data_IF_058967569565
#
_entry.id   IF_058967569565
#
_cell.length_a   1.000
_cell.length_b   1.000
_cell.length_c   1.000
_cell.angle_alpha   90.00
_cell.angle_beta   90.00
_cell.angle_gamma   90.00
#
_symmetry.space_group_name_H-M   'P 1'
#
loop_
_entity.id
_entity.type
_entity.pdbx_description
1 polymer ?
#
# COMPACT_ATOMS: atom_id res chain seq x y z
N UNK A 1 -23.97 5.40 -4.27
CA UNK A 1 -22.37 5.22 -3.94
C UNK A 1 -22.18 6.32 -2.79
N UNK A 2 -21.73 6.45 -1.76
CA UNK A 2 -21.46 6.68 -0.48
C UNK A 2 -20.90 8.24 -0.42
N UNK A 3 -21.61 9.39 -0.34
CA UNK A 3 -21.54 10.81 -0.40
C UNK A 3 -19.72 11.11 0.42
N UNK A 4 -20.07 10.57 1.92
CA UNK A 4 -18.35 11.05 2.33
C UNK A 4 -17.39 9.83 1.81
N UNK A 5 -17.96 8.73 1.74
CA UNK A 5 -16.51 7.45 0.71
C UNK A 5 -16.27 8.27 -0.37
N UNK A 6 -17.09 9.12 -1.67
CA UNK A 6 -16.92 9.57 -2.45
C UNK A 6 -16.38 10.69 -2.34
N UNK A 7 -16.30 12.02 -1.18
CA UNK A 7 -15.00 12.89 -0.75
C UNK A 7 -14.06 12.42 -0.33
N UNK A 8 -14.04 11.26 0.02
CA UNK A 8 -12.77 10.42 0.99
C UNK A 8 -12.13 9.92 -0.45
N UNK A 9 -12.50 9.45 -1.34
CA UNK A 9 -11.99 9.35 -2.73
C UNK A 9 -11.62 10.05 -3.63
N UNK A 10 -11.73 11.66 -3.64
CA UNK A 10 -11.60 12.73 -4.15
C UNK A 10 -10.15 13.41 -3.51
N UNK A 11 -10.20 12.75 -1.86
CA UNK A 11 -9.10 13.70 -1.51
C UNK A 11 -8.05 12.80 -1.36
N UNK A 12 -8.19 11.78 -1.53
CA UNK A 12 -6.85 10.41 -1.80
C UNK A 12 -6.04 10.74 -3.11
N UNK A 13 -7.66 10.79 -3.88
CA UNK A 13 -6.99 11.07 -5.78
C UNK A 13 -6.46 12.33 -5.79
N UNK A 14 -5.97 13.32 -4.99
CA UNK A 14 -5.40 14.24 -5.62
C UNK A 14 -4.10 14.49 -6.04
N UNK A 15 -3.56 15.25 -6.87
CA UNK A 15 -2.59 15.48 -7.97
C UNK A 15 -1.11 15.63 -6.89
N UNK A 16 0.15 15.26 -6.70
CA UNK A 16 1.21 15.59 -6.38
C UNK A 16 2.27 15.56 -7.11
N UNK A 17 2.79 14.63 -7.88
CA UNK A 17 3.51 14.57 -8.71
C UNK A 17 3.48 14.38 -10.21
N UNK A 18 2.29 13.48 -10.66
CA UNK A 18 2.15 12.76 -11.58
C UNK A 18 0.58 13.57 -11.81
N UNK A 19 0.12 13.33 -13.58
CA UNK A 19 -1.25 13.64 -13.79
C UNK A 19 -1.47 12.31 -13.50
N UNK A 20 -2.47 11.80 -12.53
CA UNK A 20 -3.20 10.14 -12.25
C UNK A 20 -4.32 10.86 -12.36
N UNK A 21 -4.98 11.89 -13.17
CA UNK A 21 -6.24 12.47 -12.82
C UNK A 21 -7.31 11.01 -14.01
N UNK A 22 -6.76 10.74 -15.11
CA UNK A 22 -7.68 9.79 -16.21
C UNK A 22 -7.88 8.93 -15.12
N UNK A 23 -6.19 8.40 -14.66
CA UNK A 23 -6.25 6.59 -13.78
C UNK A 23 -7.52 7.03 -12.83
N UNK A 24 -7.34 7.68 -11.49
CA UNK A 24 -8.77 7.76 -10.28
C UNK A 24 -9.66 8.29 -11.07
N UNK A 25 -10.07 8.83 -12.68
CA UNK A 25 -11.89 8.91 -13.07
C UNK A 25 -12.12 7.14 -13.45
N UNK A 26 -11.10 6.57 -13.96
CA UNK A 26 -11.45 5.17 -14.73
C UNK A 26 -11.56 4.10 -13.25
N UNK A 27 -10.96 4.27 -12.56
CA UNK A 27 -11.42 3.45 -10.68
C UNK A 27 -11.77 4.26 -9.72
N UNK A 28 -12.70 4.79 -10.18
CA UNK A 28 -14.28 5.57 -9.39
C UNK A 28 -14.93 5.12 -8.78
N UNK A 29 -15.17 5.00 -7.82
CA UNK A 29 -15.60 4.19 -6.75
C UNK A 29 -15.37 3.14 -6.56
N UNK A 30 -13.92 2.47 -6.37
CA UNK A 30 -13.31 0.81 -6.14
C UNK A 30 -12.59 1.23 -4.53
N UNK A 31 -12.61 2.54 -4.19
CA UNK A 31 -12.81 2.77 -2.68
C UNK A 31 -13.22 2.16 -1.66
N UNK A 32 -15.06 2.51 -2.46
CA UNK A 32 -16.10 2.15 -1.85
C UNK A 32 -16.12 0.11 -1.46
N UNK A 33 -16.19 -0.11 -2.95
CA UNK A 33 -15.53 -1.65 -3.20
C UNK A 33 -15.08 -2.49 -2.66
N UNK A 34 -13.70 -1.90 -2.20
CA UNK A 34 -12.73 -2.23 -1.71
C UNK A 34 -13.49 -2.81 0.11
N UNK A 35 -13.49 -1.45 0.63
CA UNK A 35 -14.08 -1.36 1.82
C UNK A 35 -15.12 -1.69 2.20
N UNK A 36 -16.45 -1.99 1.40
CA UNK A 36 -17.50 -2.86 1.19
C UNK A 36 -17.12 -4.62 0.90
N UNK A 37 -15.91 -4.88 0.56
CA UNK A 37 -15.61 -6.49 0.53
C UNK A 37 -14.98 -6.69 1.46
N UNK A 38 -14.02 -5.76 2.13
CA UNK A 38 -13.75 -6.79 3.61
C UNK A 38 -14.71 -6.70 4.30
N UNK A 39 -15.65 -5.42 5.04
CA UNK A 39 -16.73 -5.19 5.18
C UNK A 39 -17.53 -6.60 5.89
N UNK A 40 -18.24 -7.38 4.57
CA UNK A 40 -19.04 -8.30 4.22
C UNK A 40 -18.63 -9.14 4.12
N UNK A 41 -17.47 -9.41 4.70
CA UNK A 41 -16.67 -11.05 4.79
C UNK A 41 -16.53 -11.35 6.16
N UNK A 42 -17.93 -12.28 6.52
CA UNK A 42 -17.56 -12.91 7.51
C UNK A 42 -15.81 -13.13 8.22
N UNK A 43 -15.92 -13.17 9.60
CA UNK A 43 -14.28 -13.96 9.88
C UNK A 43 -13.15 -13.41 9.09
N UNK A 44 -13.45 -11.95 8.65
CA UNK A 44 -12.66 -11.58 7.36
C UNK A 44 -10.93 -11.33 8.18
N UNK A 45 -9.96 -11.85 7.47
CA UNK A 45 -8.67 -11.77 8.15
C UNK A 45 -7.30 -10.87 6.43
N UNK A 46 -6.92 -9.85 6.80
CA UNK A 46 -6.24 -9.09 5.65
C UNK A 46 -5.24 -9.35 5.90
N UNK A 47 -4.38 -9.82 4.38
CA UNK A 47 -3.00 -9.62 4.60
C UNK A 47 -2.92 -8.35 3.98
N UNK A 48 -1.53 -7.43 4.25
CA UNK A 48 -1.31 -6.70 3.70
C UNK A 48 0.32 -6.81 3.19
N UNK A 49 0.51 -6.77 1.91
CA UNK A 49 1.84 -6.49 0.95
C UNK A 49 2.59 -5.39 0.97
N UNK A 50 3.23 -4.56 1.48
CA UNK A 50 4.18 -3.57 1.16
C UNK A 50 5.86 -3.80 1.27
N UNK A 51 6.31 -2.62 0.78
CA UNK A 51 7.84 -2.07 0.97
C UNK A 51 8.30 -2.19 -0.75
N UNK A 52 8.55 -0.88 -0.64
CA UNK A 52 9.31 -0.70 -2.05
C UNK A 52 11.14 -0.30 -1.60
N UNK A 53 12.15 -1.03 -2.55
CA UNK A 53 13.19 -1.05 -1.99
C UNK A 53 14.35 0.07 -3.35
N UNK A 54 14.78 1.17 -2.52
CA UNK A 54 15.65 1.92 -3.09
C UNK A 54 17.17 2.17 -3.66
N UNK A 55 17.69 1.45 -4.28
CA UNK A 55 19.33 0.76 -4.73
C UNK A 55 19.88 1.58 -4.94
N UNK A 56 20.11 2.67 -5.57
CA UNK A 56 20.08 3.88 -5.24
C UNK A 56 20.82 5.05 -4.26
N UNK A 57 20.00 4.73 -3.28
CA UNK A 57 20.24 5.47 -1.90
C UNK A 57 21.14 5.37 -1.47
N UNK A 58 21.86 5.61 -0.32
CA UNK A 58 23.42 5.66 0.49
C UNK A 58 22.88 5.47 1.64
N UNK A 59 22.77 4.56 2.16
CA UNK A 59 22.74 2.61 1.96
C UNK A 59 21.75 3.07 1.19
N UNK A 60 21.23 2.05 0.42
CA UNK A 60 20.41 1.46 -0.30
C UNK A 60 19.50 0.66 0.48
N UNK A 61 17.99 1.52 0.45
CA UNK A 61 16.83 1.37 1.61
C UNK A 61 15.86 1.35 0.95
N UNK A 62 14.67 1.16 2.28
CA UNK A 62 13.35 1.00 1.85
C UNK A 62 12.69 2.73 1.64
N UNK A 63 12.15 2.62 0.56
CA UNK A 63 10.87 3.91 0.32
C UNK A 63 10.07 3.99 1.71
N UNK A 64 9.49 5.53 1.94
CA UNK A 64 8.62 5.83 3.80
C UNK A 64 7.28 5.81 2.55
N UNK A 65 7.11 5.69 1.19
CA UNK A 65 5.97 5.41 0.95
C UNK A 65 5.00 4.20 0.99
N UNK A 66 3.58 3.73 1.18
CA UNK A 66 3.15 2.45 1.47
C UNK A 66 3.51 2.07 3.17
N UNK A 67 4.60 2.22 3.32
CA UNK A 67 4.58 1.91 4.80
C UNK A 67 3.63 2.53 6.22
N UNK A 68 3.76 3.70 5.82
CA UNK A 68 2.92 4.71 7.26
C UNK A 68 0.90 4.35 6.94
N UNK A 69 0.48 4.14 5.81
CA UNK A 69 -0.44 3.67 5.00
C UNK A 69 -1.35 2.21 5.31
N UNK A 70 0.02 1.68 5.45
CA UNK A 70 0.24 -0.11 6.27
C UNK A 70 0.29 -0.03 7.59
N UNK A 71 1.00 0.55 8.42
CA UNK A 71 0.79 1.39 9.81
C UNK A 71 -0.89 1.71 10.66
N UNK A 72 -1.01 2.68 9.72
CA UNK A 72 -2.70 3.21 9.88
C UNK A 72 -3.88 1.60 9.84
N UNK A 73 -3.62 1.10 8.12
CA UNK A 73 -4.40 0.11 7.97
C UNK A 73 -4.60 -1.01 8.95
N UNK A 74 -3.05 -1.55 9.57
CA UNK A 74 -3.46 -2.71 10.03
C UNK A 74 -3.35 -2.04 11.76
N UNK A 75 -3.10 -0.79 12.17
CA UNK A 75 -3.64 -0.70 13.34
C UNK A 75 -5.29 -0.62 13.51
N UNK A 76 -5.86 0.39 12.52
CA UNK A 76 -7.20 0.17 12.35
C UNK A 76 -8.29 -1.05 12.30
N UNK A 77 -7.81 -1.83 11.48
CA UNK A 77 -8.41 -3.31 11.20
C UNK A 77 -8.35 -4.00 12.66
N UNK A 78 -7.22 -4.00 13.10
CA UNK A 78 -6.88 -5.04 14.33
C UNK A 78 -7.37 -4.42 15.68
N UNK A 79 -7.71 -3.20 15.91
CA UNK A 79 -8.41 -2.51 16.44
C UNK A 79 -10.05 -2.47 16.79
N UNK A 80 -10.19 -3.08 15.38
CA UNK A 80 -12.23 -3.58 14.89
C UNK A 80 -12.08 -4.90 14.99
N UNK A 81 -10.95 -5.70 15.81
CA UNK A 81 -11.37 -7.34 15.32
C UNK A 81 -11.05 -7.78 14.34
N UNK A 82 -10.46 -6.98 13.37
CA UNK A 82 -9.87 -7.74 11.69
C UNK A 82 -8.03 -8.21 12.01
N UNK A 83 -8.01 -9.80 12.08
CA UNK A 83 -6.65 -10.14 11.92
C UNK A 83 -6.01 -9.59 10.74
N UNK A 84 -4.66 -9.34 11.07
CA UNK A 84 -4.01 -8.74 9.81
C UNK A 84 -2.76 -8.94 10.02
N UNK A 85 -2.42 -9.47 8.83
CA UNK A 85 -0.96 -10.53 8.48
C UNK A 85 -0.12 -8.87 7.32
N UNK A 86 0.94 -8.68 8.08
CA UNK A 86 1.85 -7.78 7.23
C UNK A 86 3.02 -9.00 6.38
N UNK A 87 2.76 -8.10 5.16
CA UNK A 87 3.74 -8.98 4.74
C UNK A 87 4.79 -8.26 3.81
N UNK A 88 6.22 -8.65 3.42
CA UNK A 88 7.51 -7.80 3.06
C UNK A 88 8.51 -8.78 2.38
N UNK A 89 9.15 -8.28 2.13
CA UNK A 89 10.75 -9.06 1.75
C UNK A 89 11.72 -8.66 2.48
N UNK A 90 13.04 -9.55 2.39
CA UNK A 90 13.93 -9.49 3.29
C UNK A 90 14.74 -7.97 3.17
N UNK A 91 14.80 -7.24 1.65
CA UNK A 91 15.32 -6.13 1.93
C UNK A 91 14.68 -4.56 2.52
N UNK A 92 12.92 -4.80 2.75
CA UNK A 92 12.32 -3.67 3.68
C UNK A 92 11.77 -4.33 4.77
N UNK A 93 12.51 -5.79 4.71
CA UNK A 93 11.89 -6.09 6.29
C UNK A 93 12.32 -5.39 7.73
N UNK A 94 13.22 -4.73 7.89
CA UNK A 94 13.80 -3.57 8.56
C UNK A 94 12.90 -2.54 9.21
N UNK A 95 12.53 -2.12 7.68
CA UNK A 95 11.82 -0.94 7.91
C UNK A 95 9.99 -1.12 8.20
N UNK A 96 9.59 -2.28 7.59
CA UNK A 96 8.31 -2.98 7.51
C UNK A 96 8.27 -3.23 9.39
N UNK A 97 9.30 -3.62 10.08
CA UNK A 97 8.98 -4.67 11.06
C UNK A 97 9.15 -3.26 11.93
N UNK A 98 9.62 -1.84 12.11
CA UNK A 98 9.95 -0.93 12.41
C UNK A 98 8.69 -0.18 12.65
N UNK A 99 7.90 -0.51 11.67
CA UNK A 99 6.55 0.07 11.14
C UNK A 99 5.21 -0.76 11.99
N UNK A 100 5.26 -1.78 12.12
CA UNK A 100 4.49 -3.24 12.96
C UNK A 100 5.02 -2.61 14.11
N UNK A 101 6.08 -2.83 14.95
CA UNK A 101 6.52 -2.43 16.41
C UNK A 101 5.99 -1.20 16.69
N UNK A 102 5.62 -0.53 15.98
CA UNK A 102 5.15 1.24 16.33
C UNK A 102 3.54 1.05 16.61
N UNK A 103 2.71 0.01 15.74
CA UNK A 103 1.13 -0.34 16.39
C UNK A 103 1.35 -0.74 17.48
N UNK A 104 0.08 -0.47 18.39
CA UNK A 104 -0.58 -1.11 19.70
C UNK A 104 -0.83 -2.23 19.57
N UNK A 105 -1.62 -2.90 18.16
CA UNK A 105 -2.35 -3.89 18.32
C UNK A 105 -0.96 -4.99 18.17
N UNK A 106 -1.18 -6.63 18.15
CA UNK A 106 -0.48 -7.55 17.65
C UNK A 106 -1.10 -7.37 16.00
N UNK A 107 0.43 -7.38 15.72
CA UNK A 107 0.32 -7.14 14.19
C UNK A 107 1.46 -8.77 13.83
N UNK A 108 0.59 -9.71 13.07
CA UNK A 108 1.65 -10.55 12.55
C UNK A 108 2.77 -10.12 11.26
N UNK A 109 4.05 -10.72 11.44
CA UNK A 109 4.91 -10.07 10.38
C UNK A 109 5.37 -11.38 9.84
N UNK A 110 4.95 -11.28 8.07
CA UNK A 110 5.58 -12.43 7.28
C UNK A 110 6.63 -11.76 6.21
N UNK A 111 7.62 -12.46 6.24
CA UNK A 111 9.12 -11.72 5.61
C UNK A 111 9.43 -13.26 3.98
N UNK A 112 9.48 -12.22 3.21
CA UNK A 112 9.79 -13.55 2.14
C UNK A 112 11.33 -12.91 1.43
N UNK A 113 11.85 -14.40 1.42
CA UNK A 113 13.31 -14.17 0.48
C UNK A 113 12.78 -13.76 -0.92
N UNK A 114 14.04 -12.71 -1.52
CA UNK A 114 13.92 -12.04 -3.05
C UNK A 114 14.18 -13.62 -4.09
N UNK A 115 13.35 -14.37 -3.66
CA UNK A 115 12.89 -15.74 -4.75
C UNK A 115 11.84 -16.50 -4.59
N UNK A 116 11.04 -16.97 -5.71
CA UNK A 116 9.84 -17.82 -6.14
C UNK A 116 9.49 -18.30 -5.26
N UNK A 117 10.74 -19.59 -4.82
CA UNK A 117 10.53 -20.75 -3.92
C UNK A 117 10.17 -20.08 -2.24
N UNK A 118 10.47 -18.83 -2.10
CA UNK A 118 10.19 -18.01 -0.56
C UNK A 118 8.72 -17.67 -0.50
N UNK A 119 7.97 -17.00 -2.02
CA UNK A 119 6.63 -16.41 -2.02
C UNK A 119 6.38 -17.98 -2.14
N UNK A 120 6.31 -19.12 -2.88
CA UNK A 120 5.39 -20.46 -2.52
C UNK A 120 4.91 -20.61 -1.53
N UNK A 121 6.27 -20.93 -0.59
CA UNK A 121 6.28 -21.15 0.56
C UNK A 121 5.40 -20.45 1.30
N UNK A 122 5.39 -19.05 1.38
CA UNK A 122 4.61 -17.90 2.18
C UNK A 122 2.53 -17.96 1.67
N UNK A 123 2.98 -18.44 0.50
CA UNK A 123 1.48 -18.39 0.20
C UNK A 123 0.57 -19.65 0.60
N UNK A 124 1.70 -20.89 0.47
CA UNK A 124 0.87 -22.15 1.33
C UNK A 124 0.85 -21.93 2.50
N UNK A 125 1.53 -21.23 3.36
CA UNK A 125 1.51 -21.24 4.82
C UNK A 125 0.30 -19.90 5.05
N UNK A 126 -0.13 -18.95 4.43
CA UNK A 126 -1.46 -18.16 4.24
C UNK A 126 -2.49 -19.20 4.10
N UNK A 127 -2.68 -20.07 3.00
CA UNK A 127 -4.00 -20.80 2.67
C UNK A 127 -4.09 -21.80 3.97
N UNK A 128 -3.20 -21.92 4.29
CA UNK A 128 -3.38 -23.89 5.81
C UNK A 128 -3.51 -22.94 6.93
N UNK A 129 -3.17 -21.71 7.21
CA UNK A 129 -3.73 -21.03 8.47
C UNK A 129 -4.90 -21.10 9.42
N UNK A 130 -4.82 -21.57 10.48
CA UNK A 130 -6.59 -21.90 10.91
C UNK A 130 -7.54 -20.71 10.94
N UNK A 131 -7.20 -19.47 10.15
CA UNK A 131 -7.23 -18.56 10.02
C UNK A 131 -7.31 -17.92 8.95
N UNK A 132 -7.19 -18.41 7.46
CA UNK A 132 -6.52 -18.49 6.27
C UNK A 132 -6.71 -16.55 5.83
N UNK A 133 -6.05 -16.08 4.89
CA UNK A 133 -6.33 -14.66 4.89
C UNK A 133 -7.57 -14.35 3.46
N UNK A 134 -8.96 -13.98 3.65
CA UNK A 134 -9.39 -13.34 2.84
C UNK A 134 -9.30 -12.49 2.09
N UNK A 135 -8.80 -11.01 2.18
CA UNK A 135 -8.12 -10.17 1.42
C UNK A 135 -6.56 -10.02 1.62
N UNK A 136 -6.27 -9.80 0.45
CA UNK A 136 -4.73 -9.28 -0.34
C UNK A 136 -4.19 -7.65 -0.52
N UNK A 137 -3.94 -6.74 0.61
CA UNK A 137 -3.88 -5.66 -0.15
C UNK A 137 -2.63 -5.24 -0.35
N UNK A 138 -2.12 -5.62 -1.50
CA UNK A 138 -0.78 -4.18 -1.94
C UNK A 138 -0.85 -2.51 -1.66
N UNK A 139 0.03 -2.47 -0.80
CA UNK A 139 0.14 -0.68 -1.09
C UNK A 139 1.41 -0.61 -1.51
N UNK A 140 2.03 0.52 -2.20
CA UNK A 140 3.63 0.58 -2.88
C UNK A 140 4.28 -0.61 -3.07
N UNK A 141 3.70 -1.41 -3.41
CA UNK A 141 5.10 -2.43 -3.96
C UNK A 141 4.75 -2.90 -5.45
N UNK A 142 5.86 -2.89 -6.00
CA UNK A 142 6.17 -3.46 -7.38
C UNK A 142 5.58 -4.44 -8.03
N UNK A 143 4.83 -4.38 -9.48
CA UNK A 143 4.70 -5.31 -9.84
C UNK A 143 5.83 -5.63 -10.90
N UNK A 144 5.70 -6.61 -11.44
CA UNK A 144 6.46 -7.27 -13.24
C UNK A 144 5.74 -6.19 -14.24
N UNK A 145 6.75 -5.68 -15.28
CA UNK A 145 6.44 -4.77 -16.44
C UNK A 145 5.80 -5.59 -17.29
N UNK A 146 5.91 -5.61 -18.62
CA UNK A 146 5.66 -6.34 -20.21
C UNK A 146 6.63 -7.65 -19.90
N UNK A 147 8.15 -6.83 -19.64
CA UNK A 147 8.90 -7.43 -20.02
C UNK A 147 9.25 -8.53 -18.59
N UNK A 148 8.24 -8.83 -17.69
CA UNK A 148 8.32 -9.90 -16.60
C UNK A 148 9.19 -8.97 -15.44
N UNK A 149 9.68 -7.96 -15.48
CA UNK A 149 10.58 -7.20 -14.49
C UNK A 149 10.17 -6.45 -13.89
N UNK A 150 10.06 -6.29 -12.55
CA UNK A 150 9.69 -5.12 -11.76
C UNK A 150 10.77 -4.07 -11.84
N UNK A 151 10.75 -2.83 -12.06
CA UNK A 151 10.57 -1.63 -12.49
C UNK A 151 10.42 -0.27 -12.18
N UNK A 152 11.87 0.91 -11.51
CA UNK A 152 11.06 1.73 -10.60
C UNK A 152 10.56 3.19 -11.69
N UNK A 153 10.26 4.35 -11.58
CA UNK A 153 9.92 4.86 -11.89
C UNK A 153 11.09 5.61 -13.21
N UNK A 154 12.16 5.72 -13.22
CA UNK A 154 13.13 5.49 -14.35
C UNK A 154 13.51 4.26 -15.68
N UNK A 155 13.06 3.00 -15.48
CA UNK A 155 13.33 2.19 -15.86
C UNK A 155 13.88 1.08 -15.23
N UNK A 156 14.78 1.27 -14.12
CA UNK A 156 15.60 0.24 -13.64
C UNK A 156 15.16 -0.71 -13.16
N UNK A 157 16.31 -1.91 -13.26
CA UNK A 157 15.38 -3.56 -12.86
C UNK A 157 15.88 -3.47 -11.52
N UNK A 158 14.22 -4.35 -10.61
CA UNK A 158 14.78 -4.16 -8.92
C UNK A 158 14.67 -5.89 -8.97
N UNK A 159 14.85 -6.95 -9.85
CA UNK A 159 14.87 -8.02 -9.74
C UNK A 159 15.55 -8.70 -8.77
N UNK A 160 16.58 -7.88 -8.53
CA UNK A 160 18.06 -8.67 -7.32
C UNK A 160 17.07 -8.23 -5.79
N UNK A 161 16.61 -7.63 -5.67
CA UNK A 161 16.24 -6.70 -4.17
C UNK A 161 14.91 -6.65 -3.92
N UNK A 162 14.32 -7.73 -5.12
CA UNK A 162 12.70 -7.08 -5.14
C UNK A 162 12.08 -8.53 -5.19
N UNK A 163 11.46 -9.43 -3.96
CA UNK A 163 10.86 -10.82 -3.85
C UNK A 163 9.61 -10.66 -5.01
N UNK A 164 9.18 -11.80 -5.61
CA UNK A 164 8.07 -11.81 -6.71
C UNK A 164 6.58 -11.76 -5.85
N UNK A 165 6.13 -11.34 -5.17
CA UNK A 165 4.92 -11.08 -4.05
C UNK A 165 4.10 -10.99 -4.60
N UNK A 166 4.02 -10.46 -6.05
CA UNK A 166 3.25 -10.21 -7.24
C UNK A 166 2.36 -11.40 -7.76
N UNK A 167 3.17 -12.76 -7.28
CA UNK A 167 2.59 -14.21 -7.85
C UNK A 167 1.87 -14.18 -6.64
N UNK A 168 1.45 -13.54 -5.16
CA UNK A 168 0.51 -13.89 -4.57
C UNK A 168 -0.82 -13.56 -5.05
N UNK A 169 -1.04 -12.23 -5.99
CA UNK A 169 -2.01 -11.49 -6.70
C UNK A 169 -2.03 -12.43 -8.09
N UNK A 170 -2.04 -13.50 -9.02
CA UNK A 170 -1.83 -13.99 -9.97
C UNK A 170 -2.83 -15.47 -9.32
N UNK A 171 -3.53 -14.84 -10.76
CA UNK A 171 -4.74 -16.61 -10.91
C UNK A 171 -4.52 -17.17 -11.93
N UNK A 172 -3.59 -16.83 -12.64
CA UNK A 172 -3.24 -17.81 -14.11
C UNK A 172 -2.50 -18.92 -13.73
N UNK A 173 -1.87 -18.96 -12.62
CA UNK A 173 -1.12 -19.85 -12.22
C UNK A 173 -1.46 -20.66 -10.72
N UNK A 174 -2.41 -20.16 -10.21
CA UNK A 174 -2.81 -20.51 -8.91
C UNK A 174 -4.63 -20.21 -8.91
N UNK A 175 -5.37 -21.10 -8.31
CA UNK A 175 -7.22 -20.35 -8.02
C UNK A 175 -6.70 -19.65 -6.72
N UNK A 176 -6.48 -18.62 -7.30
CA UNK A 176 -6.32 -17.48 -5.89
C UNK A 176 -7.83 -17.72 -5.23
N UNK A 177 -7.39 -17.75 -3.43
CA UNK A 177 -8.24 -18.25 -2.28
C UNK A 177 -9.30 -16.61 -1.83
N UNK A 178 -8.59 -15.47 -2.22
CA UNK A 178 -8.47 -14.02 -1.40
C UNK A 178 -9.27 -13.01 -2.33
N UNK A 179 -9.91 -12.06 -2.05
CA UNK A 179 -10.14 -10.96 -2.84
C UNK A 179 -8.65 -10.17 -3.02
N UNK A 180 -8.44 -9.46 -3.90
CA UNK A 180 -6.91 -8.35 -4.05
C UNK A 180 -7.63 -6.66 -4.23
N UNK A 181 -6.39 -6.14 -3.64
CA UNK A 181 -7.19 -4.44 -3.65
C UNK A 181 -5.36 -3.84 -3.81
N UNK A 182 -5.42 -3.58 -4.64
CA UNK A 182 -3.93 -2.35 -5.28
C UNK A 182 -4.53 -1.17 -4.54
N UNK A 183 -3.68 -0.79 -4.13
CA UNK A 183 -3.45 1.04 -4.12
C UNK A 183 -1.63 1.29 -4.55
N UNK A 184 -1.82 2.12 -4.94
CA UNK A 184 -0.49 2.59 -5.97
C UNK A 184 -0.98 4.23 -6.18
N UNK A 185 0.27 4.75 -6.68
CA UNK A 185 0.67 6.20 -7.34
C UNK A 185 0.95 6.56 -9.00
N UNK A 186 2.14 5.30 -9.00
CA UNK A 186 3.28 5.84 -9.59
C UNK A 186 3.00 4.83 -11.28
N UNK A 187 1.67 3.56 -11.63
CA UNK A 187 1.32 2.89 -12.25
C UNK A 187 2.22 1.73 -12.63
N UNK A 188 3.68 1.59 -11.63
CA UNK A 188 4.39 0.07 -11.88
C UNK A 188 4.32 -0.19 -10.31
N UNK A 189 3.19 -0.38 -9.53
CA UNK A 189 2.51 -0.90 -8.04
C UNK A 189 1.55 -2.22 -9.05
N UNK A 190 1.79 -3.39 -8.12
CA UNK A 190 0.56 -4.34 -8.00
C UNK A 190 -0.74 -3.55 -8.26
N UNK A 191 -1.83 -4.55 -8.65
CA UNK A 191 -2.79 -3.64 -9.08
C UNK A 191 -3.40 -2.68 -10.25
N UNK A 192 -2.44 -1.93 -10.59
CA UNK A 192 -2.06 -1.30 -11.28
C UNK A 192 -2.44 -1.78 -13.15
N UNK A 193 -2.25 -3.12 -12.96
CA UNK A 193 -2.18 -3.89 -14.26
C UNK A 193 -4.00 -3.95 -14.38
N UNK A 194 -4.57 -3.46 -13.64
CA UNK A 194 -6.30 -3.30 -14.19
C UNK A 194 -6.20 -1.96 -14.85
N UNK A 195 -5.77 -0.79 -15.13
CA UNK A 195 -5.51 0.19 -15.94
C UNK A 195 -5.37 -0.44 -17.21
N UNK A 196 -6.39 0.36 -18.48
CA UNK A 196 -5.46 -0.11 -19.79
C UNK A 196 -4.43 0.33 -19.72
N UNK A 197 -3.18 -0.10 -20.45
CA UNK A 197 -2.25 -0.59 -20.79
C UNK A 197 -1.94 0.96 -21.19
N UNK A 198 -2.04 1.30 -22.51
CA UNK A 198 -2.31 2.82 -22.86
C UNK A 198 -2.36 4.06 -21.99
N UNK A 199 -3.26 3.97 -21.28
CA UNK A 199 -3.32 4.48 -19.72
C UNK A 199 -1.72 5.22 -18.85
N UNK A 200 -1.23 4.02 -18.52
CA UNK A 200 0.13 4.43 -18.14
C UNK A 200 0.73 4.76 -18.69
N UNK A 201 1.00 4.11 -20.15
CA UNK A 201 2.50 4.65 -21.03
C UNK A 201 2.18 5.70 -21.44
N UNK A 202 1.16 6.66 -21.25
CA UNK A 202 0.90 8.20 -22.17
C UNK A 202 1.01 9.27 -20.84
N UNK A 203 0.34 8.45 -19.80
CA UNK A 203 0.23 9.77 -18.57
C UNK A 203 1.82 9.62 -17.47
N UNK A 204 2.48 8.72 -17.29
CA UNK A 204 3.44 8.49 -16.67
C UNK A 204 4.40 8.46 -17.37
N UNK A 205 5.58 9.58 -17.08
CA UNK A 205 7.09 9.26 -17.47
C UNK A 205 7.39 8.03 -17.54
N UNK A 206 8.02 7.18 -18.50
CA UNK A 206 8.59 5.87 -18.72
C UNK A 206 7.05 5.05 -18.80
N UNK A 207 5.84 5.37 -18.94
CA UNK A 207 4.70 4.64 -18.17
C UNK A 207 5.26 3.35 -19.48
N UNK A 208 5.10 3.70 -20.76
CA UNK A 208 5.52 2.04 -21.36
C UNK A 208 6.65 1.13 -21.16
N UNK A 209 7.55 1.56 -20.16
CA UNK A 209 9.03 0.55 -19.49
C UNK A 209 8.63 -0.10 -18.83
N UNK A 210 7.78 0.65 -17.05
CA UNK A 210 7.61 0.35 -16.14
C UNK A 210 5.90 -0.50 -15.99
N UNK A 211 5.18 0.34 -16.63
CA UNK A 211 3.10 -0.06 -16.34
C UNK A 211 3.27 -1.90 -16.18
N UNK A 212 2.66 -1.45 -14.91
CA UNK A 212 2.39 -2.79 -14.21
C UNK A 212 1.33 -3.62 -14.89
N UNK A 213 1.96 -4.84 -15.08
CA UNK A 213 0.78 -5.61 -15.64
C UNK A 213 0.14 -7.00 -14.36
N UNK A 214 0.41 -6.80 -13.45
CA UNK A 214 -0.37 -7.52 -12.35
C UNK A 214 -1.80 -6.53 -11.67
N UNK A 215 -3.25 -7.26 -12.31
CA UNK A 215 -4.36 -6.70 -11.45
C UNK A 215 -4.80 -7.23 -10.09
N UNK A 216 -5.93 -5.95 -9.82
CA UNK A 216 -6.21 -6.80 -8.71
C UNK A 216 -8.09 -6.36 -9.16
N UNK A 217 -8.82 -7.20 -7.92
CA UNK A 217 -9.85 -6.81 -7.68
C UNK A 217 -10.77 -5.23 -7.68
N UNK A 218 -10.07 -4.88 -6.64
CA UNK A 218 -10.16 -3.28 -6.80
C UNK A 218 -8.33 -2.35 -6.75
N UNK A 219 -8.74 -1.71 -7.61
CA UNK A 219 -7.53 -0.38 -7.58
C UNK A 219 -7.93 0.67 -6.88
N UNK A 220 -7.28 0.93 -6.12
CA UNK A 220 -7.35 2.65 -5.39
C UNK A 220 -6.10 3.30 -6.03
N UNK A 221 -6.47 3.97 -7.12
CA UNK A 221 -5.35 5.29 -7.44
C UNK A 221 -5.14 6.67 -6.49
N UNK A 222 -4.48 6.48 -5.82
CA UNK A 222 -3.93 7.62 -4.91
C UNK A 222 -2.79 8.66 -5.33
N UNK A 223 -2.43 9.79 -4.88
CA UNK A 223 -1.79 11.17 -5.07
C UNK A 223 -0.17 10.46 -4.40
N UNK A 224 -0.47 9.84 -3.26
CA UNK A 224 0.59 9.11 -2.43
C UNK A 224 -0.08 7.66 -1.68
N UNK A 225 0.41 6.34 -2.13
CA UNK A 225 0.05 5.46 -2.02
C UNK A 225 -0.58 5.29 0.05
N UNK A 226 0.26 5.82 0.33
CA UNK A 226 0.03 5.73 1.82
C UNK A 226 -1.86 6.74 2.00
N UNK A 227 -2.07 7.69 1.13
CA UNK A 227 -3.20 8.45 1.31
C UNK A 227 -4.39 7.36 1.13
N UNK A 228 -4.05 6.40 0.45
CA UNK A 228 -5.16 5.19 -0.51
C UNK A 228 -5.29 3.98 1.07
N UNK A 229 -4.21 3.78 1.84
CA UNK A 229 -4.48 3.00 2.99
C UNK A 229 -5.47 4.22 3.93
N UNK A 230 -4.87 5.08 4.02
CA UNK A 230 -5.85 6.45 4.75
C UNK A 230 -7.44 6.34 4.41
N UNK A 231 -7.34 6.28 3.17
CA UNK A 231 -9.01 6.66 2.37
C UNK A 231 -9.54 4.82 2.78
N UNK A 232 -8.98 4.07 2.59
CA UNK A 232 -9.79 2.43 2.52
C UNK A 232 -10.35 2.27 4.11
N UNK A 233 -9.21 2.93 5.21
CA UNK A 233 -9.47 2.58 6.69
C UNK A 233 -10.73 3.71 7.15
N UNK A 234 -11.04 5.01 6.19
CA UNK A 234 -11.73 5.85 6.54
C UNK A 234 -13.29 5.54 5.75
N UNK A 235 -13.43 5.27 5.07
CA UNK A 235 -14.12 5.03 4.13
C UNK A 235 -14.90 3.44 4.19
N UNK A 236 -14.16 2.60 5.20
CA UNK A 236 -14.79 1.59 6.03
C UNK A 236 -15.47 2.02 7.22
N UNK A 237 -14.90 2.87 8.14
CA UNK A 237 -15.37 3.55 9.34
C UNK A 237 -16.59 4.56 9.07
N UNK A 238 -16.73 5.33 7.25
CA UNK A 238 -17.75 5.70 6.88
C UNK A 238 -19.35 4.67 6.76
N UNK A 239 -18.97 3.49 6.00
CA UNK A 239 -19.84 2.49 5.99
C UNK A 239 -20.30 1.85 7.14
N UNK A 240 -19.21 1.70 8.18
CA UNK A 240 -19.70 0.89 9.10
C UNK A 240 -19.96 1.90 10.49
N UNK A 241 -20.62 3.12 10.79
CA UNK A 241 -20.68 4.18 11.87
C UNK A 241 -20.18 3.18 13.09
N UNK A 242 -20.60 2.41 13.38
CA UNK A 242 -21.22 1.52 15.00
C UNK A 242 -19.58 0.90 15.24
N UNK A 243 -18.44 0.79 13.75
CA UNK A 243 -17.41 0.46 14.24
C UNK A 243 -15.99 1.40 13.76
N UNK A 244 -16.83 3.03 13.55
CA UNK A 244 -16.04 3.81 13.02
C UNK A 244 -15.43 4.15 14.52
N UNK A 245 -15.59 4.27 15.70
CA UNK A 245 -14.40 4.46 16.56
C UNK A 245 -13.45 3.48 17.14
N UNK A 246 -13.33 1.88 16.92
CA UNK A 246 -12.53 1.11 16.38
C UNK A 246 -11.67 1.28 15.41
N UNK A 247 -12.09 1.62 14.19
CA UNK A 247 -11.55 1.59 12.98
C UNK A 247 -10.47 2.61 12.93
N UNK A 248 -10.73 3.93 13.75
CA UNK A 248 -10.27 5.28 13.78
C UNK A 248 -9.71 5.57 14.85
N UNK A 249 -9.20 4.33 15.86
CA UNK A 249 -9.04 4.48 17.28
C UNK A 249 -7.33 5.60 17.23
N UNK A 250 -6.69 4.86 16.06
CA UNK A 250 -5.20 5.47 15.84
C UNK A 250 -4.46 6.39 14.90
N UNK A 251 -6.38 6.41 14.38
CA UNK A 251 -5.92 7.43 12.96
C UNK A 251 -5.42 8.92 13.44
N UNK A 252 -4.63 9.15 13.30
CA UNK A 252 -4.66 10.94 14.45
C UNK A 252 -2.75 11.25 13.97
N UNK A 253 -2.59 12.22 14.20
CA UNK A 253 -1.22 13.40 13.85
C UNK A 253 -0.43 12.55 14.59
N UNK A 254 -0.91 12.03 15.79
CA UNK A 254 0.38 11.82 16.61
C UNK A 254 1.26 9.97 16.36
N UNK A 255 0.17 9.36 16.42
CA UNK A 255 0.34 8.10 15.43
C UNK A 255 0.93 7.71 13.97
N UNK A 256 0.32 9.02 13.16
CA UNK A 256 1.22 9.22 12.33
C UNK A 256 2.81 9.64 11.82
N UNK A 257 2.90 10.43 12.73
CA UNK A 257 4.30 10.54 13.19
C UNK A 257 5.06 9.73 13.58
N UNK A 258 4.80 8.87 14.73
CA UNK A 258 5.23 7.62 14.81
C UNK A 258 5.69 6.92 14.21
N UNK A 259 4.62 6.54 12.98
CA UNK A 259 4.95 5.71 12.30
C UNK A 259 5.96 6.02 11.36
N UNK A 260 5.82 7.08 10.80
CA UNK A 260 7.31 7.50 10.14
C UNK A 260 8.42 7.84 10.52
N UNK A 261 8.16 8.22 12.12
CA UNK A 261 9.63 7.96 12.75
C UNK A 261 10.27 7.07 13.08
N UNK A 262 9.42 5.67 13.11
CA UNK A 262 9.52 4.22 13.27
C UNK A 262 10.51 4.02 11.68
N UNK A 263 9.77 4.44 10.32
CA UNK A 263 10.35 3.88 10.00
C UNK A 263 11.54 4.49 9.34
N UNK A 264 11.58 6.15 9.28
CA UNK A 264 12.94 6.15 8.95
C UNK A 264 13.98 6.37 9.87
N UNK A 265 14.24 6.53 11.10
CA UNK A 265 14.83 6.39 12.63
C UNK A 265 15.39 4.53 13.05
N UNK A 266 14.26 4.38 12.72
CA UNK A 266 14.32 2.58 13.52
C UNK A 266 14.62 1.59 11.79
N UNK A 267 13.33 2.00 11.18
CA UNK A 267 13.62 1.29 9.66
C UNK A 267 14.44 1.74 8.62
N UNK A 268 15.71 2.80 8.88
CA UNK A 268 16.05 3.83 8.16
C UNK A 268 15.87 4.04 6.49
N UNK A 269 14.42 3.88 6.52
CA UNK A 269 13.68 4.21 5.38
C UNK A 269 13.84 5.94 4.98
N UNK A 270 13.92 5.71 3.52
CA UNK A 270 14.13 7.36 3.22
C UNK A 270 12.40 7.51 2.20
N UNK A 271 12.81 8.89 2.29
CA UNK A 271 12.05 9.47 0.63
C UNK A 271 12.94 9.32 -0.35
N UNK A 272 12.31 8.77 -1.15
CA UNK A 272 12.81 8.15 -2.43
C UNK A 272 13.06 9.66 -4.17
N UNK A 273 11.97 10.50 -4.15
CA UNK A 273 12.14 11.76 -4.33
C UNK A 273 13.58 12.61 -3.46
N UNK A 274 13.77 12.45 -2.26
CA UNK A 274 14.60 13.41 -1.78
C UNK A 274 16.28 12.74 -1.58
N UNK A 275 16.42 11.39 -2.22
CA UNK A 275 17.55 10.85 -1.66
C UNK A 275 18.68 11.62 -2.45
N UNK A 276 18.57 12.14 -3.34
CA UNK A 276 19.68 12.97 -4.44
C UNK A 276 19.86 14.13 -3.88
N UNK A 277 18.87 14.66 -2.75
CA UNK A 277 19.26 16.32 -2.65
C UNK A 277 19.51 16.54 -1.16
N UNK A 278 19.81 15.34 -0.34
CA UNK A 278 19.76 15.37 1.07
C UNK A 278 20.67 14.22 1.73
N UNK A 279 20.89 13.22 1.08
CA UNK A 279 21.85 11.74 0.88
C UNK A 279 21.28 11.25 2.66
N UNK A 280 20.47 11.75 3.19
CA UNK A 280 20.22 11.15 4.59
C UNK A 280 18.25 11.22 4.55
N UNK A 281 17.99 10.18 5.42
CA UNK A 281 16.53 10.20 5.69
C UNK A 281 15.92 11.42 6.45
N UNK A 282 14.82 11.37 5.79
CA UNK A 282 13.73 12.82 6.54
C UNK A 282 12.74 12.22 6.68
N UNK A 283 11.80 13.13 7.50
CA UNK A 283 10.46 13.21 7.88
C UNK A 283 9.58 13.86 6.82
N UNK A 284 9.76 12.73 5.48
CA UNK A 284 8.63 13.26 4.59
C UNK A 284 8.54 11.61 3.71
N UNK A 285 7.35 11.74 3.01
CA UNK A 285 7.06 11.13 1.79
C UNK A 285 6.60 11.78 0.52
N UNK A 286 7.37 11.48 -0.54
CA UNK A 286 6.91 11.95 -1.52
C UNK A 286 7.44 13.39 -2.31
N UNK A 287 8.06 13.83 -1.60
CA UNK A 287 8.44 15.27 -1.14
C UNK A 287 7.64 16.04 -0.29
N UNK A 288 6.39 15.57 0.30
CA UNK A 288 5.88 15.87 1.22
C UNK A 288 6.32 16.15 2.42
N UNK A 289 6.53 17.14 3.23
CA UNK A 289 6.57 17.31 4.17
C UNK A 289 5.74 16.44 5.66
N UNK A 290 6.44 15.50 6.47
CA UNK A 290 5.42 15.43 7.30
C UNK A 290 4.03 15.97 7.71
N UNK A 291 4.53 17.56 7.87
CA UNK A 291 3.24 17.93 8.30
C UNK A 291 2.50 18.50 7.20
N UNK A 292 2.83 18.37 6.08
CA UNK A 292 1.94 18.52 5.21
C UNK A 292 1.08 17.08 5.14
N UNK A 293 1.70 16.31 5.46
CA UNK A 293 1.11 14.70 4.83
C UNK A 293 -0.40 14.55 5.81
N UNK A 294 -0.24 14.81 7.43
CA UNK A 294 -0.57 14.88 8.25
C UNK A 294 -1.85 15.95 8.11
N UNK A 295 -1.69 17.04 7.53
CA UNK A 295 -3.04 17.91 7.39
C UNK A 295 -3.70 16.84 6.38
N UNK A 296 -3.80 16.30 5.50
CA UNK A 296 -4.24 15.69 4.42
C UNK A 296 -4.86 14.17 5.38
N UNK A 297 -4.62 13.32 6.53
CA UNK A 297 -5.23 12.80 7.66
C UNK A 297 -6.11 13.40 8.27
N UNK A 298 -5.87 14.72 8.61
CA UNK A 298 -7.38 15.25 9.30
C UNK A 298 -7.89 15.55 8.30
N UNK A 299 -8.13 16.07 7.47
CA UNK A 299 -8.62 15.88 5.69
C UNK A 299 -9.98 15.00 5.91
N UNK A 300 -9.02 13.96 5.78
CA UNK A 300 -9.68 12.97 5.59
C UNK A 300 -10.85 12.21 7.14
N UNK A 301 -10.16 12.50 8.07
CA UNK A 301 -10.85 12.19 9.29
C UNK A 301 -12.00 12.92 9.38
N UNK A 302 -11.71 14.34 8.97
CA UNK A 302 -12.99 15.33 9.15
C UNK A 302 -14.56 14.94 8.67
N UNK A 303 -14.19 13.94 7.30
CA UNK A 303 -15.13 13.69 6.52
C UNK A 303 -15.76 12.81 7.29
N UNK A 304 -15.36 11.73 7.78
CA UNK A 304 -15.77 10.62 8.98
C UNK A 304 -17.02 11.07 9.53
N UNK A 305 -16.35 12.13 10.44
CA UNK A 305 -17.10 13.28 11.81
C UNK A 305 -18.64 13.74 11.37
#
# INVERSE_FOLDING_TARGET
MNEKVSRIEAIVGRRVKRDITRMTQLMKGNLQKAAESILNTPDAHVGIVTGFFIQHATPPSPETDGLIGMGHLAAGLASAGVPVTVITDAPCAKAVWAVVDAVPEQIDLEVAATNERSVYRLRKSLESADRPITHLIAIERVSPAADGKPHREHGWDMSGETAPLHLLFDDLTWQRRWTTIGIGDGGNEIGMGSLPADIVETEIPNGRAIAATTPADYLIVAGVSNWGGYGLLAAMACLQPEKASALLRHFNRDMDHRLLSAAVEIGQAVDDSRVDSLGRPQMSVDRIPWEQHAILLEEIAAVVV
#
